data_IF_235284659278
#
_entry.id   IF_235284659278
#
_cell.length_a   1.000
_cell.length_b   1.000
_cell.length_c   1.000
_cell.angle_alpha   90.00
_cell.angle_beta   90.00
_cell.angle_gamma   90.00
#
_symmetry.space_group_name_H-M   'P 1'
#
loop_
_entity.id
_entity.type
_entity.pdbx_description
1 polymer ?
#
# COMPACT_ATOMS: atom_id res chain seq x y z
N UNK A 1 47.09 -31.53 22.27
CA UNK A 1 46.99 -29.61 23.11
C UNK A 1 46.29 -29.05 21.96
N UNK A 2 45.49 -29.75 20.69
CA UNK A 2 44.91 -28.79 19.64
C UNK A 2 43.31 -28.69 19.58
N UNK A 3 42.10 -30.24 20.01
CA UNK A 3 40.83 -29.57 20.74
C UNK A 3 40.45 -28.27 20.68
N UNK A 4 40.70 -28.36 21.95
CA UNK A 4 40.83 -26.91 22.92
C UNK A 4 41.15 -25.56 22.81
N UNK A 5 42.20 -25.72 21.75
CA UNK A 5 42.21 -24.06 20.83
C UNK A 5 40.88 -24.09 19.70
N UNK A 6 40.71 -25.29 19.00
CA UNK A 6 39.73 -24.89 17.93
C UNK A 6 38.51 -24.66 18.10
N UNK A 7 38.25 -25.44 20.01
CA UNK A 7 36.83 -24.97 20.07
C UNK A 7 36.23 -23.49 20.52
N UNK A 8 37.55 -22.83 20.85
CA UNK A 8 37.71 -21.52 21.63
C UNK A 8 38.00 -19.93 20.15
N UNK A 9 38.62 -20.75 18.74
CA UNK A 9 38.57 -20.09 17.98
C UNK A 9 36.96 -20.43 17.24
N UNK A 10 36.44 -21.63 17.19
CA UNK A 10 34.72 -21.31 16.45
C UNK A 10 34.03 -20.41 17.66
N UNK A 11 33.66 -20.49 18.58
CA UNK A 11 32.76 -19.52 19.51
C UNK A 11 33.24 -18.13 19.77
N UNK A 12 34.55 -17.89 19.24
CA UNK A 12 34.98 -15.97 18.42
C UNK A 12 34.42 -15.71 17.39
N UNK A 13 34.60 -16.57 16.73
CA UNK A 13 34.12 -16.18 14.90
C UNK A 13 32.02 -16.70 15.12
N UNK A 14 31.58 -17.47 15.87
CA UNK A 14 30.11 -17.55 15.97
C UNK A 14 30.27 -15.58 16.91
N UNK A 15 30.09 -15.18 17.81
CA UNK A 15 30.28 -13.90 18.48
C UNK A 15 30.42 -13.09 17.37
N UNK A 16 31.41 -12.68 16.28
CA UNK A 16 31.95 -12.00 15.26
C UNK A 16 30.85 -11.75 14.11
N UNK A 17 30.33 -13.14 13.79
CA UNK A 17 29.67 -13.20 12.61
C UNK A 17 28.11 -13.28 13.48
N UNK A 18 27.54 -13.04 14.55
CA UNK A 18 26.35 -12.39 14.89
C UNK A 18 26.26 -11.35 14.60
N UNK A 19 26.12 -11.13 13.59
CA UNK A 19 24.61 -9.71 13.10
C UNK A 19 23.75 -9.52 14.05
N UNK A 20 24.29 -9.21 15.25
CA UNK A 20 22.90 -8.84 15.53
C UNK A 20 22.09 -7.83 15.47
N UNK A 21 20.81 -7.99 14.84
CA UNK A 21 19.75 -7.45 14.53
C UNK A 21 19.16 -7.15 15.75
N UNK A 22 19.56 -5.67 16.04
CA UNK A 22 18.87 -5.45 17.62
C UNK A 22 17.26 -5.28 17.19
N UNK A 23 16.48 -5.77 18.23
CA UNK A 23 15.55 -5.82 17.48
C UNK A 23 14.83 -3.92 17.96
N UNK A 24 14.16 -3.62 16.78
CA UNK A 24 13.99 -2.21 17.26
C UNK A 24 13.27 -1.77 18.24
N UNK A 25 13.74 -0.38 18.73
CA UNK A 25 13.75 -0.31 19.93
C UNK A 25 12.64 1.19 19.71
N UNK A 26 11.16 1.29 20.43
CA UNK A 26 10.19 2.51 20.10
C UNK A 26 10.62 3.47 20.62
N UNK A 27 10.96 4.99 20.38
CA UNK A 27 11.42 5.74 21.08
C UNK A 27 10.01 6.41 21.67
N UNK A 28 10.02 6.94 22.49
CA UNK A 28 9.24 7.80 23.38
C UNK A 28 8.27 8.50 22.29
N UNK A 29 9.17 9.82 21.16
CA UNK A 29 7.87 10.36 20.47
C UNK A 29 8.87 9.68 19.16
N UNK A 30 8.73 8.80 18.10
CA UNK A 30 8.97 8.33 16.94
C UNK A 30 8.55 9.51 15.63
N UNK A 31 8.65 9.90 15.17
CA UNK A 31 8.51 10.25 13.31
C UNK A 31 9.22 9.56 12.50
N UNK A 32 8.28 9.39 11.26
CA UNK A 32 8.61 8.50 10.47
C UNK A 32 9.58 9.42 9.15
N UNK A 33 10.51 9.29 8.83
CA UNK A 33 11.12 10.00 7.54
C UNK A 33 10.42 9.53 6.39
N UNK A 34 9.81 10.24 5.31
CA UNK A 34 9.34 9.91 4.11
C UNK A 34 9.48 10.62 2.85
N UNK A 35 9.31 10.31 1.88
CA UNK A 35 9.77 10.86 0.55
C UNK A 35 8.86 12.32 0.87
N UNK A 36 9.44 13.66 0.62
CA UNK A 36 9.09 14.74 0.56
C UNK A 36 8.06 15.56 0.05
N UNK A 37 8.34 14.58 -1.41
CA UNK A 37 7.90 15.13 -2.61
C UNK A 37 6.59 14.32 -2.98
N UNK A 38 6.68 13.19 -2.94
CA UNK A 38 5.49 12.28 -2.41
C UNK A 38 4.35 12.49 -1.48
N UNK A 39 5.04 13.04 -0.46
CA UNK A 39 4.19 13.14 0.88
C UNK A 39 3.64 14.53 0.83
N UNK A 40 4.37 15.64 -0.12
CA UNK A 40 3.23 16.58 -0.40
C UNK A 40 2.13 16.55 -1.38
N UNK A 41 2.60 15.61 -2.34
CA UNK A 41 1.28 14.62 -3.05
C UNK A 41 0.18 14.65 -2.58
N UNK A 42 0.54 13.31 -1.97
CA UNK A 42 -0.48 12.66 -1.15
C UNK A 42 -1.40 13.86 -0.16
N UNK A 43 -0.76 15.07 0.68
CA UNK A 43 -1.01 16.12 1.06
C UNK A 43 -2.31 16.84 0.40
N UNK A 44 -1.55 17.04 -0.72
CA UNK A 44 -3.01 17.97 -1.30
C UNK A 44 -3.88 16.72 -1.75
N UNK A 45 -3.77 15.22 -2.42
CA UNK A 45 -4.88 15.08 -2.15
C UNK A 45 -5.67 14.97 -0.99
N UNK A 46 -5.35 15.32 0.38
CA UNK A 46 -6.27 15.09 1.25
C UNK A 46 -6.56 15.88 1.44
N UNK A 47 -5.80 17.29 1.71
CA UNK A 47 -6.62 18.69 1.42
C UNK A 47 -7.46 19.00 0.63
N UNK A 48 -7.44 18.06 -0.74
CA UNK A 48 -8.91 18.24 -1.75
C UNK A 48 -10.06 17.52 -1.11
N UNK A 49 -9.94 16.29 0.03
CA UNK A 49 -10.81 15.63 0.05
C UNK A 49 -10.51 13.81 -0.76
N UNK A 50 -9.61 14.12 -1.29
CA UNK A 50 -9.22 12.67 -2.57
C UNK A 50 -9.48 11.40 -1.77
N UNK A 51 -10.62 10.81 -2.58
CA UNK A 51 -10.01 9.05 -2.03
C UNK A 51 -9.69 8.71 -3.38
N UNK A 52 -8.84 7.20 -3.07
CA UNK A 52 -8.47 6.27 -4.09
C UNK A 52 -8.88 4.92 -4.48
N UNK A 53 -9.59 4.73 -5.39
CA UNK A 53 -10.25 3.76 -5.83
C UNK A 53 -9.62 2.75 -6.34
N UNK A 54 -8.60 1.77 -6.09
CA UNK A 54 -7.39 0.88 -6.47
C UNK A 54 -8.27 -0.72 -6.23
N UNK A 55 -8.80 -1.45 -7.41
CA UNK A 55 -9.08 -2.89 -7.42
C UNK A 55 -8.03 -3.08 -7.19
N UNK A 56 -8.08 -4.46 -6.83
CA UNK A 56 -6.83 -5.72 -6.32
C UNK A 56 -5.86 -6.05 -7.82
N UNK A 57 -6.78 -6.23 -8.42
CA UNK A 57 -6.42 -6.44 -10.02
C UNK A 57 -5.89 -5.79 -10.56
N UNK A 58 -5.39 -4.21 -10.17
CA UNK A 58 -4.51 -3.53 -10.84
C UNK A 58 -2.95 -3.45 -10.02
N UNK A 59 -3.35 -4.04 -8.15
CA UNK A 59 -1.94 -3.84 -7.37
C UNK A 59 -1.66 -5.13 -8.25
N UNK A 60 -2.09 -6.08 -9.02
CA UNK A 60 -1.43 -7.46 -9.33
C UNK A 60 -1.05 -7.59 -10.36
N UNK A 61 -1.27 -6.42 -11.23
CA UNK A 61 -1.20 -6.48 -13.04
C UNK A 61 0.02 -6.01 -12.84
N UNK A 62 1.33 -6.23 -12.81
CA UNK A 62 2.69 -6.14 -12.49
C UNK A 62 3.17 -6.21 -14.09
N UNK A 63 4.37 -5.58 -14.59
CA UNK A 63 5.27 -5.61 -15.87
C UNK A 63 5.81 -6.87 -15.69
N UNK A 64 5.77 -7.64 -16.82
CA UNK A 64 6.74 -9.29 -17.02
C UNK A 64 7.27 -9.41 -18.70
N UNK A 65 8.83 -9.29 -17.83
CA UNK A 65 9.67 -10.11 -18.93
C UNK A 65 9.93 -11.58 -18.87
N UNK A 66 9.44 -12.31 -20.02
CA UNK A 66 9.23 -13.75 -20.15
C UNK A 66 9.96 -13.93 -21.58
N UNK A 67 10.95 -14.86 -21.14
CA UNK A 67 11.98 -15.56 -22.59
C UNK A 67 12.11 -17.37 -22.32
N UNK A 68 10.74 -17.30 -23.20
CA UNK A 68 10.32 -19.33 -22.98
C UNK A 68 9.50 -19.61 -21.72
N UNK A 69 9.18 -21.08 -21.16
CA UNK A 69 8.78 -20.91 -20.30
C UNK A 69 8.79 -21.07 -18.48
N UNK A 70 10.54 -21.42 -18.48
CA UNK A 70 11.45 -21.03 -17.21
C UNK A 70 12.20 -19.90 -17.21
N UNK A 71 12.56 -18.86 -17.97
CA UNK A 71 13.13 -17.54 -17.91
C UNK A 71 12.00 -16.41 -17.75
N UNK A 72 11.63 -15.39 -16.49
CA UNK A 72 10.39 -15.08 -16.04
C UNK A 72 11.46 -13.72 -15.15
N UNK A 73 11.02 -12.79 -15.49
CA UNK A 73 11.10 -11.84 -14.13
C UNK A 73 10.09 -10.71 -14.29
N UNK A 74 9.58 -10.75 -12.97
CA UNK A 74 8.06 -10.05 -12.48
C UNK A 74 8.81 -8.67 -12.09
N UNK A 75 8.48 -7.36 -13.20
CA UNK A 75 9.13 -6.08 -12.39
C UNK A 75 8.21 -5.64 -11.47
N UNK A 76 8.43 -4.44 -10.46
CA UNK A 76 7.92 -3.29 -9.97
C UNK A 76 6.28 -2.86 -10.64
N UNK A 77 5.61 -2.65 -10.17
CA UNK A 77 4.46 -2.00 -10.59
C UNK A 77 4.02 -0.73 -11.29
N UNK A 78 3.96 0.03 -12.27
CA UNK A 78 3.86 1.18 -12.08
C UNK A 78 2.41 2.22 -11.46
N UNK A 79 1.38 1.32 -11.49
CA UNK A 79 0.45 2.23 -11.01
C UNK A 79 0.54 3.21 -9.52
N UNK A 80 1.61 2.96 -9.12
CA UNK A 80 1.50 4.22 -7.69
C UNK A 80 2.08 5.78 -8.47
N UNK A 81 3.23 5.49 -9.26
CA UNK A 81 3.48 6.89 -10.20
C UNK A 81 2.38 7.58 -10.94
N UNK A 82 1.23 6.52 -11.16
CA UNK A 82 0.57 7.44 -11.91
C UNK A 82 -0.59 8.07 -11.13
N UNK A 83 -0.94 7.44 -9.89
CA UNK A 83 -1.30 8.34 -8.83
C UNK A 83 -0.43 9.66 -8.68
N UNK A 84 0.41 9.51 -8.66
CA UNK A 84 1.58 10.71 -8.58
C UNK A 84 1.01 11.54 -9.61
N UNK A 85 1.54 11.33 -11.01
CA UNK A 85 1.25 12.00 -12.24
C UNK A 85 0.25 12.86 -12.06
N UNK A 86 -1.09 12.34 -11.95
CA UNK A 86 -2.80 12.57 -11.30
C UNK A 86 -2.17 13.33 -10.20
N UNK A 87 -1.74 13.17 -9.26
CA UNK A 87 -1.26 14.74 -8.43
C UNK A 87 -0.71 16.12 -8.56
N UNK A 88 0.03 15.48 -9.84
CA UNK A 88 1.49 16.61 -10.47
C UNK A 88 0.38 17.18 -10.97
N UNK A 89 -0.51 16.93 -11.58
CA UNK A 89 -1.54 18.03 -12.57
C UNK A 89 -2.02 18.59 -11.85
N UNK A 90 -2.92 18.18 -10.77
CA UNK A 90 -4.01 18.67 -9.70
C UNK A 90 -3.05 19.80 -9.17
N UNK A 91 -1.62 19.72 -8.87
CA UNK A 91 -0.40 20.52 -7.79
C UNK A 91 -0.50 21.64 -8.80
N UNK A 92 -0.20 21.10 -10.12
CA UNK A 92 0.17 22.55 -11.24
C UNK A 92 -0.74 23.69 -11.39
N UNK A 93 -2.55 23.25 -11.21
CA UNK A 93 -3.27 23.59 -11.30
C UNK A 93 -4.52 23.11 -9.76
N UNK A 94 -4.30 23.97 -8.47
CA UNK A 94 -4.82 23.18 -7.08
C UNK A 94 -6.34 23.42 -7.62
N UNK A 95 -6.71 24.12 -8.20
CA UNK A 95 -8.14 24.03 -8.59
C UNK A 95 -9.25 22.91 -8.74
N UNK A 96 -8.32 22.22 -9.85
CA UNK A 96 -8.96 20.91 -9.96
C UNK A 96 -8.78 20.23 -9.19
N UNK A 97 -8.12 19.71 -9.03
CA UNK A 97 -8.17 19.18 -7.12
C UNK A 97 -9.88 19.25 -6.74
N UNK A 98 -10.48 19.78 -6.44
CA UNK A 98 -11.89 20.57 -5.62
C UNK A 98 -12.94 19.90 -6.49
N UNK A 99 -12.80 19.59 -7.99
CA UNK A 99 -13.46 18.94 -9.13
C UNK A 99 -14.15 17.38 -8.41
N UNK A 100 -13.49 16.93 -8.04
CA UNK A 100 -13.53 14.98 -7.78
C UNK A 100 -13.83 14.63 -6.67
N UNK A 101 -14.19 13.59 -5.96
CA UNK A 101 -14.38 13.15 -4.66
C UNK A 101 -13.47 11.73 -5.03
N UNK A 102 -13.02 11.34 -5.86
CA UNK A 102 -12.62 9.74 -5.94
C UNK A 102 -11.95 10.06 -7.39
N UNK A 103 -10.35 9.80 -6.95
CA UNK A 103 -9.53 8.91 -8.09
C UNK A 103 -9.95 7.32 -8.27
N UNK A 104 -10.04 6.58 -10.15
CA UNK A 104 -10.22 5.21 -9.74
C UNK A 104 -9.44 5.10 -10.65
N UNK A 105 -8.76 3.64 -10.27
CA UNK A 105 -7.65 2.78 -11.76
C UNK A 105 -8.22 1.72 -12.25
N UNK A 106 -8.67 1.80 -13.24
CA UNK A 106 -9.60 0.40 -13.96
C UNK A 106 -8.48 0.17 -14.93
N UNK A 107 -8.29 -1.51 -15.41
CA UNK A 107 -7.85 -2.04 -16.43
C UNK A 107 -9.03 -1.89 -17.64
N UNK A 108 -8.50 -1.71 -18.83
CA UNK A 108 -9.56 -1.19 -19.98
C UNK A 108 -8.96 -1.49 -21.73
N UNK A 109 -9.74 -1.42 -22.36
CA UNK A 109 -8.91 -1.61 -23.70
C UNK A 109 -7.90 -1.04 -24.29
N UNK A 110 -8.08 0.09 -23.85
CA UNK A 110 -6.88 1.38 -24.41
C UNK A 110 -7.10 2.68 -23.13
N UNK A 111 -5.75 3.32 -23.04
CA UNK A 111 -5.49 4.33 -22.22
C UNK A 111 -6.10 5.18 -22.44
N UNK A 112 -6.98 5.63 -20.91
CA UNK A 112 -8.02 7.05 -21.44
C UNK A 112 -8.16 7.75 -19.67
N UNK A 113 -8.74 8.78 -19.98
CA UNK A 113 -9.31 9.39 -18.99
C UNK A 113 -10.14 9.66 -19.16
N UNK A 114 -11.42 10.20 -17.76
CA UNK A 114 -12.52 10.58 -18.02
C UNK A 114 -13.37 11.01 -16.80
N UNK A 115 -14.59 11.27 -16.48
CA UNK A 115 -15.26 11.87 -15.42
C UNK A 115 -16.42 10.78 -15.32
N UNK A 116 -16.70 10.02 -14.48
CA UNK A 116 -17.53 9.46 -14.09
C UNK A 116 -18.58 10.18 -12.94
N UNK A 117 -20.19 9.51 -12.81
CA UNK A 117 -20.50 10.02 -12.20
C UNK A 117 -21.67 8.92 -11.46
N UNK A 118 -21.44 9.23 -10.32
CA UNK A 118 -22.49 8.34 -9.19
C UNK A 118 -23.51 8.34 -9.17
N UNK A 119 -24.53 7.88 -8.67
CA UNK A 119 -25.83 8.02 -8.78
C UNK A 119 -26.35 8.90 -7.67
N UNK A 120 -25.55 9.58 -7.26
CA UNK A 120 -25.86 10.52 -6.27
C UNK A 120 -25.43 12.15 -6.29
N UNK A 121 -24.31 11.83 -7.48
CA UNK A 121 -23.82 13.14 -8.05
C UNK A 121 -21.94 12.73 -8.02
N UNK A 122 -22.04 11.53 -7.04
CA UNK A 122 -20.55 11.89 -6.93
C UNK A 122 -19.59 11.94 -7.69
N UNK A 123 -18.73 12.33 -8.45
CA UNK A 123 -17.76 13.04 -9.29
C UNK A 123 -16.42 12.04 -9.09
N UNK A 124 -16.27 11.21 -10.05
CA UNK A 124 -15.05 10.26 -10.09
C UNK A 124 -14.45 10.44 -11.20
N UNK A 125 -12.59 10.59 -11.33
CA UNK A 125 -11.75 10.66 -12.12
C UNK A 125 -11.51 9.00 -12.76
N UNK A 126 -11.82 8.50 -13.68
CA UNK A 126 -11.25 6.91 -13.67
C UNK A 126 -10.46 7.34 -14.80
N UNK A 127 -9.24 6.85 -13.97
CA UNK A 127 -8.04 6.33 -14.93
C UNK A 127 -7.76 4.91 -15.77
N UNK A 128 -7.83 4.74 -16.59
CA UNK A 128 -7.98 3.27 -17.63
C UNK A 128 -6.55 2.93 -17.84
N UNK A 129 -6.00 1.85 -17.70
CA UNK A 129 -4.75 1.56 -18.22
C UNK A 129 -5.21 0.39 -19.18
N UNK A 130 -4.41 -0.08 -20.08
CA UNK A 130 -4.32 -1.44 -20.91
C UNK A 130 -2.66 -2.20 -20.97
N UNK A 131 -3.08 -3.51 -20.69
CA UNK A 131 -2.14 -4.51 -20.92
C UNK A 131 -1.43 -4.52 -22.79
N UNK A 132 -0.53 -3.59 -22.75
CA UNK A 132 0.51 -4.18 -23.86
C UNK A 132 1.47 -5.63 -23.84
N UNK A 133 1.51 -6.63 -24.48
CA UNK A 133 2.07 -7.65 -24.78
C UNK A 133 3.17 -6.84 -26.17
N UNK A 134 4.63 -6.99 -26.26
CA UNK A 134 5.43 -6.74 -27.71
C UNK A 134 6.43 -8.05 -27.09
N UNK A 135 6.78 -8.66 -28.37
CA UNK A 135 7.95 -9.33 -28.58
C UNK A 135 9.24 -8.44 -29.51
N UNK A 136 9.81 -8.58 -28.27
CA UNK A 136 11.61 -8.21 -28.87
C UNK A 136 12.36 -9.09 -28.77
N UNK A 137 13.39 -8.58 -29.93
CA UNK A 137 14.48 -9.93 -29.99
C UNK A 137 15.55 -9.39 -29.39
N UNK A 138 15.90 -10.53 -28.57
CA UNK A 138 17.04 -10.09 -27.36
C UNK A 138 18.09 -10.17 -27.80
N UNK A 139 19.24 -8.95 -27.83
CA UNK A 139 20.47 -8.70 -28.03
C UNK A 139 21.34 -9.03 -27.08
N UNK A 140 22.74 -8.37 -27.20
CA UNK A 140 23.75 -8.23 -26.49
C UNK A 140 23.73 -7.06 -25.36
N UNK A 141 22.55 -6.05 -25.60
CA UNK A 141 21.91 -5.08 -24.67
C UNK A 141 20.65 -5.07 -23.89
N UNK A 142 20.26 -6.24 -24.17
CA UNK A 142 18.58 -6.75 -23.34
C UNK A 142 19.26 -7.03 -22.29
N UNK A 143 18.11 -6.19 -21.29
CA UNK A 143 18.03 -7.10 -19.73
C UNK A 143 17.34 -8.33 -19.62
N UNK A 144 17.95 -9.40 -19.63
CA UNK A 144 17.73 -10.69 -19.90
C UNK A 144 17.14 -10.96 -18.46
N UNK A 145 15.66 -11.56 -18.45
CA UNK A 145 15.36 -12.20 -16.84
C UNK A 145 16.15 -13.19 -16.28
N UNK A 146 16.83 -14.20 -16.96
CA UNK A 146 17.51 -15.23 -16.33
C UNK A 146 19.13 -15.07 -15.51
N UNK A 147 19.59 -13.91 -15.94
CA UNK A 147 20.33 -13.70 -15.51
C UNK A 147 21.96 -13.30 -16.79
N UNK A 148 23.00 -12.15 -16.76
CA UNK A 148 23.56 -11.78 -17.64
C UNK A 148 24.96 -13.05 -18.29
N UNK A 149 24.44 -13.13 -19.53
CA UNK A 149 25.78 -13.69 -19.87
C UNK A 149 25.24 -14.83 -21.07
N UNK A 150 24.46 -15.58 -21.24
CA UNK A 150 23.87 -16.61 -22.16
C UNK A 150 23.55 -15.97 -23.44
N UNK A 151 24.63 -16.12 -24.38
CA UNK A 151 24.76 -16.05 -25.61
C UNK A 151 23.50 -16.75 -26.53
N UNK A 152 23.50 -17.86 -26.14
CA UNK A 152 22.47 -18.64 -26.60
C UNK A 152 20.77 -18.22 -26.67
N UNK A 153 21.10 -17.02 -25.96
CA UNK A 153 19.46 -16.21 -25.76
C UNK A 153 19.33 -15.12 -26.81
N UNK A 154 20.72 -14.90 -27.72
CA UNK A 154 20.94 -13.86 -28.62
C UNK A 154 20.04 -14.32 -29.86
N UNK A 155 19.51 -13.44 -30.23
CA UNK A 155 18.48 -13.69 -31.56
C UNK A 155 16.93 -14.55 -31.40
N UNK A 156 17.18 -14.96 -29.79
CA UNK A 156 15.40 -14.89 -29.18
C UNK A 156 14.73 -14.21 -29.00
N UNK A 157 13.94 -14.98 -29.01
CA UNK A 157 11.88 -13.88 -28.94
C UNK A 157 11.97 -13.93 -27.03
N UNK A 158 11.74 -12.30 -26.73
CA UNK A 158 11.42 -12.29 -25.39
C UNK A 158 10.27 -11.50 -25.21
N UNK A 159 9.14 -11.74 -24.49
CA UNK A 159 7.87 -11.65 -24.52
C UNK A 159 7.98 -10.43 -23.40
N UNK A 160 7.47 -9.52 -23.58
CA UNK A 160 7.17 -7.92 -22.68
C UNK A 160 5.64 -7.55 -22.83
N UNK A 161 5.40 -7.90 -20.80
CA UNK A 161 4.02 -7.80 -21.04
C UNK A 161 4.57 -6.10 -20.09
N UNK A 162 3.42 -5.26 -20.24
CA UNK A 162 3.63 -3.93 -19.83
C UNK A 162 2.54 -2.87 -19.94
N UNK A 163 2.05 -1.88 -18.96
CA UNK A 163 1.01 -1.42 -19.46
C UNK A 163 1.11 0.45 -19.68
N UNK A 164 0.24 0.37 -20.52
CA UNK A 164 -0.29 1.74 -20.68
C UNK A 164 -1.42 2.29 -19.98
N UNK A 165 -0.84 3.92 -19.56
CA UNK A 165 -1.39 4.81 -18.56
C UNK A 165 -1.80 5.65 -19.61
N UNK A 166 -3.11 6.27 -19.43
CA UNK A 166 -3.60 7.86 -19.99
C UNK A 166 -2.21 9.19 -19.76
N UNK A 167 -2.17 10.15 -19.99
CA UNK A 167 -1.23 10.95 -20.42
C UNK A 167 -1.52 12.55 -19.31
N UNK A 168 -0.77 12.79 -18.96
CA UNK A 168 -1.27 14.03 -17.61
C UNK A 168 -1.85 14.89 -18.86
N UNK A 169 -1.38 14.92 -19.97
CA UNK A 169 -2.17 16.22 -20.41
C UNK A 169 -3.40 15.59 -21.10
N UNK A 170 -3.96 14.40 -21.07
CA UNK A 170 -5.36 13.64 -21.36
C UNK A 170 -6.05 13.80 -19.64
N UNK A 171 -5.71 13.85 -18.88
CA UNK A 171 -5.97 13.97 -17.29
C UNK A 171 -6.37 15.46 -17.14
N UNK A 172 -5.19 16.10 -17.72
CA UNK A 172 -5.50 17.76 -17.25
C UNK A 172 -6.86 17.95 -18.08
N UNK A 173 -6.93 17.83 -19.49
CA UNK A 173 -8.31 17.91 -20.55
C UNK A 173 -9.24 17.74 -19.61
N UNK A 174 -9.57 16.26 -19.15
CA UNK A 174 -10.92 15.83 -18.84
C UNK A 174 -11.13 16.42 -17.26
N UNK A 175 -10.20 17.28 -16.62
CA UNK A 175 -10.22 17.83 -15.42
C UNK A 175 -11.22 18.87 -15.57
N UNK A 176 -10.55 19.65 -16.53
CA UNK A 176 -10.64 20.89 -16.61
C UNK A 176 -11.84 21.02 -17.29
N UNK A 177 -12.44 20.43 -17.52
CA UNK A 177 -13.61 20.05 -18.52
C UNK A 177 -14.79 19.89 -17.30
N UNK A 178 -14.90 19.18 -15.96
CA UNK A 178 -15.16 19.06 -15.25
C UNK A 178 -16.17 20.04 -14.32
N UNK A 179 -17.34 20.20 -14.39
CA UNK A 179 -18.20 21.36 -13.61
C UNK A 179 -17.38 21.59 -12.15
N UNK A 180 -18.29 22.39 -10.89
CA UNK A 180 -17.87 22.25 -9.80
C UNK A 180 -18.30 21.01 -9.33
N UNK A 181 -18.06 20.44 -8.06
CA UNK A 181 -17.91 19.29 -7.59
C UNK A 181 -19.39 19.45 -6.52
N UNK A 182 -20.30 18.60 -6.68
CA UNK A 182 -21.38 18.62 -5.71
C UNK A 182 -20.99 18.27 -4.59
N UNK A 183 -22.02 18.54 -3.50
CA UNK A 183 -21.72 18.01 -1.86
C UNK A 183 -22.27 16.99 -2.38
N UNK A 184 -21.74 15.75 -1.83
CA UNK A 184 -22.13 14.64 -1.44
C UNK A 184 -21.62 14.13 -0.22
N UNK A 185 -22.64 13.75 0.66
CA UNK A 185 -22.98 13.38 2.17
C UNK A 185 -21.79 12.37 2.84
N UNK A 186 -21.78 11.34 2.04
CA UNK A 186 -20.87 10.11 2.35
C UNK A 186 -19.07 10.65 1.92
N UNK A 187 -19.29 11.53 1.22
CA UNK A 187 -17.64 12.23 1.03
C UNK A 187 -17.25 13.37 1.73
N UNK A 188 -18.24 13.88 2.59
CA UNK A 188 -17.94 15.16 3.54
C UNK A 188 -17.41 14.56 4.79
N UNK A 189 -15.91 14.51 4.62
CA UNK A 189 -15.33 13.73 5.77
C UNK A 189 -14.28 14.88 6.53
N UNK A 190 -14.03 14.55 7.89
CA UNK A 190 -13.02 15.72 8.28
C UNK A 190 -11.20 15.15 8.02
N UNK A 191 -10.73 16.48 7.17
CA UNK A 191 -9.65 15.92 6.07
C UNK A 191 -8.14 15.41 7.20
N UNK A 192 -8.49 15.84 8.53
CA UNK A 192 -7.29 15.64 9.49
C UNK A 192 -6.88 14.33 9.08
N UNK A 193 -7.94 13.65 9.26
CA UNK A 193 -7.17 12.20 9.48
C UNK A 193 -6.63 11.50 8.61
N UNK A 194 -7.16 12.02 7.11
CA UNK A 194 -6.40 12.21 5.30
C UNK A 194 -5.32 12.49 5.27
N UNK A 195 -5.12 13.87 6.17
CA UNK A 195 -3.62 14.70 5.93
C UNK A 195 -2.99 13.74 7.03
N UNK A 196 -3.17 12.70 7.82
CA UNK A 196 -2.22 12.20 9.00
C UNK A 196 -1.71 10.94 8.18
N UNK A 197 -2.81 10.75 7.37
CA UNK A 197 -2.19 9.48 6.80
C UNK A 197 -1.24 9.98 5.52
N UNK A 198 -1.59 10.35 4.88
CA UNK A 198 -0.54 11.36 3.78
C UNK A 198 1.34 11.69 3.82
N UNK A 199 0.70 12.52 5.39
CA UNK A 199 2.40 12.89 5.69
C UNK A 199 3.29 11.20 6.18
N UNK A 200 2.77 10.08 6.13
CA UNK A 200 3.21 8.81 6.58
C UNK A 200 2.95 7.81 4.86
N UNK A 201 2.66 8.52 4.14
CA UNK A 201 3.21 8.30 2.69
C UNK A 201 1.70 6.46 2.20
N UNK A 202 0.86 6.88 3.53
CA UNK A 202 -0.53 6.19 3.18
C UNK A 202 -1.35 7.37 3.12
N UNK A 203 -2.60 6.20 1.61
CA UNK A 203 -4.24 7.13 1.51
C UNK A 203 -4.99 5.74 1.77
N UNK A 204 -6.05 6.40 2.20
CA UNK A 204 -7.64 5.67 2.55
C UNK A 204 -8.13 5.04 0.93
N UNK A 205 -7.59 3.73 0.86
CA UNK A 205 -7.92 2.63 -0.41
C UNK A 205 -9.62 2.50 0.18
N UNK A 206 -10.21 3.10 -1.07
CA UNK A 206 -11.85 3.37 -0.96
C UNK A 206 -12.34 1.99 -1.88
N UNK A 207 -13.23 1.30 -0.98
CA UNK A 207 -13.80 0.07 -1.80
C UNK A 207 -15.18 0.95 -2.30
N UNK A 208 -16.06 0.55 -3.51
CA UNK A 208 -17.08 1.28 -3.73
C UNK A 208 -18.21 1.39 -2.72
N UNK A 209 -17.94 -0.57 -2.59
CA UNK A 209 -19.11 -0.96 -1.28
C UNK A 209 -19.20 0.08 -0.25
N UNK A 210 -17.98 0.16 0.27
CA UNK A 210 -17.46 0.94 1.30
C UNK A 210 -18.56 2.59 1.73
N UNK A 211 -18.29 3.37 0.07
CA UNK A 211 -18.61 4.34 0.05
C UNK A 211 -20.08 4.58 0.75
N UNK A 212 -20.89 3.68 0.40
CA UNK A 212 -22.18 3.60 0.83
C UNK A 212 -23.35 2.87 1.80
N UNK A 213 -21.71 2.74 2.34
CA UNK A 213 -21.91 1.90 3.80
C UNK A 213 -22.59 2.74 4.85
N UNK A 214 -23.68 2.62 5.41
CA UNK A 214 -23.81 3.36 6.80
C UNK A 214 -24.34 2.89 8.13
N UNK A 215 -24.15 3.64 9.36
CA UNK A 215 -23.94 3.27 10.51
C UNK A 215 -26.05 3.28 10.80
N UNK A 216 -26.20 2.73 11.71
CA UNK A 216 -27.60 2.02 12.54
C UNK A 216 -28.18 3.34 12.91
N UNK A 217 -27.50 4.39 13.15
CA UNK A 217 -28.65 5.89 12.87
C UNK A 217 -28.52 6.37 11.76
N UNK A 218 -28.39 6.06 10.30
CA UNK A 218 -28.64 5.86 9.19
C UNK A 218 -27.61 6.96 8.31
N UNK A 219 -26.59 7.56 9.08
CA UNK A 219 -25.73 8.47 9.02
C UNK A 219 -24.51 7.86 7.85
N UNK A 220 -24.22 8.47 6.62
CA UNK A 220 -22.73 7.70 6.10
C UNK A 220 -21.85 7.45 6.31
N UNK A 221 -21.16 6.23 6.74
CA UNK A 221 -20.30 5.78 7.44
C UNK A 221 -18.60 6.53 7.31
N UNK A 222 -18.77 6.91 6.03
CA UNK A 222 -17.30 7.68 6.12
C UNK A 222 -17.20 8.79 6.95
N UNK A 223 -18.60 9.91 6.75
CA UNK A 223 -17.73 10.34 7.73
C UNK A 223 -17.94 10.63 9.32
N UNK A 224 -18.02 9.65 9.73
CA UNK A 224 -18.51 9.23 11.12
C UNK A 224 -17.39 8.46 11.32
N UNK A 225 -16.52 7.66 10.49
CA UNK A 225 -15.05 7.32 10.71
C UNK A 225 -13.83 7.91 10.54
N UNK A 226 -13.96 9.27 9.80
CA UNK A 226 -12.83 10.52 9.85
C UNK A 226 -13.03 11.11 10.62
N UNK A 227 -14.59 11.53 11.11
CA UNK A 227 -14.54 12.54 12.24
C UNK A 227 -14.25 11.93 13.97
N UNK A 228 -14.22 10.75 13.67
CA UNK A 228 -13.51 9.73 15.08
C UNK A 228 -12.00 9.75 15.07
N UNK A 229 -11.36 9.28 14.30
CA UNK A 229 -9.77 9.22 13.90
C UNK A 229 -9.25 10.59 13.84
N UNK A 230 -10.36 11.46 12.98
CA UNK A 230 -9.25 12.92 13.22
C UNK A 230 -9.95 13.24 15.43
N UNK A 231 -10.29 13.35 15.45
CA UNK A 231 -10.10 12.99 17.06
C UNK A 231 -9.14 12.26 17.68
N UNK A 232 -9.18 10.87 17.35
CA UNK A 232 -7.91 10.07 18.11
C UNK A 232 -6.45 10.92 17.57
N UNK A 233 -6.23 11.33 16.62
CA UNK A 233 -4.79 11.24 15.93
C UNK A 233 -3.94 12.46 17.51
N UNK A 234 -4.86 13.18 18.23
CA UNK A 234 -3.94 13.43 19.61
C UNK A 234 -4.43 12.58 20.56
N UNK A 235 -4.00 12.25 21.91
CA UNK A 235 -2.37 12.37 22.01
C UNK A 235 -1.55 11.58 20.49
N UNK A 236 -0.95 11.59 20.02
CA UNK A 236 0.12 10.91 18.38
C UNK A 236 -0.03 9.23 19.47
N UNK A 237 -0.02 8.61 18.21
CA UNK A 237 0.33 7.48 18.29
C UNK A 237 1.78 6.83 17.65
N UNK A 238 2.87 6.78 18.96
CA UNK A 238 4.43 6.50 18.82
C UNK A 238 4.42 4.89 17.39
N UNK A 239 4.00 3.83 18.80
CA UNK A 239 3.83 2.59 17.77
C UNK A 239 3.08 2.18 16.24
N UNK A 240 2.59 2.83 16.77
CA UNK A 240 1.29 3.01 15.14
C UNK A 240 2.51 3.81 14.01
N UNK A 241 3.35 4.41 14.31
CA UNK A 241 3.59 5.54 13.49
C UNK A 241 5.17 5.09 13.10
N UNK A 242 5.95 4.21 14.01
CA UNK A 242 7.06 3.12 13.79
C UNK A 242 6.61 2.34 12.94
N UNK A 243 5.81 1.56 13.52
CA UNK A 243 5.22 0.40 12.29
C UNK A 243 5.18 0.71 11.09
N UNK A 244 4.55 2.09 10.65
CA UNK A 244 4.08 2.23 9.59
C UNK A 244 5.77 2.97 8.58
N UNK A 245 6.34 3.17 9.52
CA UNK A 245 8.08 3.77 8.94
C UNK A 245 8.54 2.39 8.74
N UNK A 246 8.55 1.57 9.79
CA UNK A 246 9.04 0.19 9.47
C UNK A 246 8.77 -0.57 8.14
N UNK A 247 7.75 -0.77 7.43
CA UNK A 247 6.80 -0.95 6.98
C UNK A 247 7.12 -0.31 5.95
N UNK A 248 7.14 0.93 5.49
CA UNK A 248 7.74 1.67 4.16
C UNK A 248 9.42 1.49 4.11
N UNK A 249 10.34 1.31 5.01
CA UNK A 249 11.59 0.93 4.92
C UNK A 249 11.68 -0.22 4.50
N UNK A 250 10.77 -0.97 4.91
CA UNK A 250 11.09 -2.63 3.95
C UNK A 250 10.70 -3.03 3.11
N UNK A 251 9.94 -2.39 2.86
CA UNK A 251 9.04 -2.19 0.89
C UNK A 251 10.45 -2.18 0.30
N UNK A 252 10.66 -2.85 -0.57
CA UNK A 252 11.38 -2.62 -1.84
C UNK A 252 11.25 -2.31 -2.85
N UNK A 253 10.23 -1.27 -3.02
CA UNK A 253 9.67 -0.32 -3.78
C UNK A 253 9.79 0.47 -3.79
N UNK A 254 10.65 1.81 -3.94
CA UNK A 254 10.52 3.11 -3.72
C UNK A 254 9.43 3.72 -3.87
N UNK A 255 8.29 2.79 -4.30
CA UNK A 255 7.11 3.81 -4.73
C UNK A 255 5.98 4.03 -4.01
N UNK A 256 6.24 3.33 -2.46
CA UNK A 256 5.14 2.68 -1.74
C UNK A 256 3.89 3.47 -1.66
N UNK A 257 2.97 3.61 -2.21
CA UNK A 257 1.67 4.39 -1.30
C UNK A 257 1.45 3.18 -0.64
N UNK A 258 1.25 3.21 0.81
CA UNK A 258 0.71 2.34 1.33
C UNK A 258 -0.88 2.50 1.38
N UNK A 259 -1.82 1.56 1.58
CA UNK A 259 -3.32 1.78 1.59
C UNK A 259 -3.37 1.37 3.04
N UNK A 260 -4.68 2.36 3.37
CA UNK A 260 -5.86 1.94 4.60
C UNK A 260 -6.87 1.60 4.11
N UNK A 261 -7.39 0.36 4.16
CA UNK A 261 -8.76 0.20 3.05
C UNK A 261 -9.94 -0.63 4.63
N UNK A 262 -10.84 -0.28 4.50
CA UNK A 262 -12.14 -1.01 4.85
C UNK A 262 -12.25 -2.51 4.14
N UNK A 263 -11.81 -3.91 4.81
CA UNK A 263 -12.34 -4.72 4.08
C UNK A 263 -13.83 -5.15 4.40
N UNK A 264 -14.87 -5.57 3.87
CA UNK A 264 -16.10 -6.05 4.34
C UNK A 264 -15.74 -7.73 4.48
N UNK A 265 -15.98 -8.46 5.90
CA UNK A 265 -15.73 -9.58 6.10
C UNK A 265 -16.64 -9.53 7.45
N UNK A 266 -17.10 -10.31 8.22
CA UNK A 266 -17.97 -10.50 9.85
C UNK A 266 -17.45 -9.43 10.52
N UNK A 267 -16.41 -9.22 10.32
CA UNK A 267 -15.44 -8.01 11.19
C UNK A 267 -15.35 -7.51 9.90
N UNK A 268 -15.56 -5.71 9.64
CA UNK A 268 -14.73 -4.97 8.51
C UNK A 268 -13.23 -4.83 9.10
N UNK A 269 -12.16 -4.37 8.65
CA UNK A 269 -10.52 -4.90 8.91
C UNK A 269 -9.86 -3.69 8.22
N UNK A 270 -9.38 -2.74 8.79
CA UNK A 270 -8.35 -1.87 8.26
C UNK A 270 -7.14 -2.65 8.61
N UNK A 271 -6.43 -2.45 7.62
CA UNK A 271 -5.02 -2.31 7.40
C UNK A 271 -3.66 -1.80 6.89
N UNK A 272 -2.97 -1.32 6.76
CA UNK A 272 -2.02 -1.53 5.93
C UNK A 272 -1.42 -2.57 4.65
N UNK A 273 -1.84 -2.36 4.07
CA UNK A 273 -1.53 -3.23 2.74
C UNK A 273 0.08 -3.10 2.25
N UNK A 274 0.92 -3.82 2.00
CA UNK A 274 2.55 -3.50 1.36
C UNK A 274 2.63 -4.56 0.37
N UNK A 275 2.38 -3.59 -0.53
CA UNK A 275 2.17 -5.31 -1.79
C UNK A 275 3.60 -4.63 -2.44
N UNK A 276 4.77 -5.78 -2.40
CA UNK A 276 5.96 -5.89 -3.06
C UNK A 276 5.89 -7.12 -3.69
N UNK A 277 5.36 -7.11 -5.46
CA UNK A 277 5.40 -7.71 -6.20
C UNK A 277 5.03 -9.12 -5.72
N UNK A 278 3.79 -9.44 -5.50
CA UNK A 278 3.04 -10.92 -5.92
C UNK A 278 3.51 -12.39 -4.83
N UNK A 279 2.46 -12.08 -4.02
CA UNK A 279 2.35 -13.41 -3.26
C UNK A 279 2.88 -14.73 -3.27
N UNK A 280 3.31 -15.01 -4.75
CA UNK A 280 3.90 -16.15 -5.05
C UNK A 280 5.44 -16.27 -5.30
N UNK A 281 6.14 -14.84 -5.55
CA UNK A 281 7.10 -14.45 -5.69
C UNK A 281 8.26 -14.70 -3.90
N UNK A 282 7.22 -14.32 -3.09
CA UNK A 282 7.82 -13.84 -1.99
C UNK A 282 7.42 -15.50 -1.01
N UNK A 283 6.51 -16.02 -0.95
CA UNK A 283 6.03 -17.56 -0.99
C UNK A 283 7.55 -18.13 -1.55
N UNK A 284 8.10 -18.04 -3.06
CA UNK A 284 9.13 -19.08 -2.99
C UNK A 284 10.36 -18.54 -2.80
N UNK A 285 10.22 -17.56 -2.15
CA UNK A 285 11.85 -16.83 -1.12
C UNK A 285 11.73 -16.47 -0.06
N UNK A 286 10.98 -16.94 0.63
CA UNK A 286 10.91 -16.90 2.20
C UNK A 286 10.65 -15.00 2.44
N UNK A 287 10.02 -14.64 1.89
CA UNK A 287 10.16 -12.72 2.18
C UNK A 287 9.12 -12.71 3.29
N UNK A 288 9.03 -11.97 3.94
CA UNK A 288 7.72 -11.75 4.75
C UNK A 288 6.68 -10.87 4.33
N UNK A 289 5.39 -10.86 4.16
CA UNK A 289 4.32 -10.28 3.38
C UNK A 289 4.43 -8.66 4.67
N UNK A 290 4.60 -7.69 4.63
CA UNK A 290 4.68 -6.70 5.41
C UNK A 290 3.54 -6.31 5.32
N UNK A 291 2.49 -6.38 5.24
CA UNK A 291 1.03 -5.83 5.25
C UNK A 291 0.65 -6.02 6.67
N UNK A 292 0.53 -5.46 7.51
CA UNK A 292 -0.07 -5.01 8.87
C UNK A 292 -1.45 -4.77 8.55
N UNK A 293 -2.19 -5.56 9.01
CA UNK A 293 -3.20 -5.22 9.32
C UNK A 293 -4.02 -5.07 10.72
N UNK A 294 -4.52 -4.27 11.64
CA UNK A 294 -5.04 -4.17 12.77
C UNK A 294 -6.24 -3.05 13.50
N UNK A 295 -6.64 -2.37 12.38
CA UNK A 295 -8.29 -1.81 12.94
C UNK A 295 -9.61 -2.39 12.72
N UNK A 296 -9.94 -2.89 13.23
CA UNK A 296 -11.32 -3.87 12.78
C UNK A 296 -12.32 -2.70 13.49
N UNK A 297 -13.85 -2.44 12.40
CA UNK A 297 -14.58 -2.05 12.63
C UNK A 297 -15.54 -2.98 12.64
N UNK A 298 -16.27 -3.44 13.86
CA UNK A 298 -17.53 -4.69 14.09
C UNK A 298 -18.61 -3.77 13.93
N UNK A 299 -19.15 -4.67 12.66
CA UNK A 299 -20.47 -4.34 12.74
C UNK A 299 -21.44 -5.42 13.29
N UNK A 300 -21.83 -5.93 14.90
CA UNK A 300 -23.08 -6.12 15.23
C UNK A 300 -23.85 -5.45 15.58
N UNK A 301 -25.13 -6.21 15.49
CA UNK A 301 -26.31 -5.88 15.64
C UNK A 301 -26.96 -4.55 15.69
N UNK A 302 -26.96 -4.28 14.27
CA UNK A 302 -26.88 -2.55 14.13
C UNK A 302 -25.96 -1.70 15.04
N UNK A 303 -25.10 -2.06 15.71
CA UNK A 303 -24.22 -1.22 16.68
C UNK A 303 -22.75 -1.77 15.74
N UNK A 304 -22.16 -0.23 16.06
CA UNK A 304 -20.78 0.31 15.08
C UNK A 304 -19.68 0.47 16.19
N UNK A 305 -18.70 -0.44 16.25
CA UNK A 305 -17.69 -0.35 16.97
C UNK A 305 -16.61 -0.17 16.28
N UNK A 306 -15.96 1.23 15.93
CA UNK A 306 -14.72 1.57 15.13
C UNK A 306 -13.36 1.68 16.60
N UNK A 307 -12.77 0.47 16.07
CA UNK A 307 -11.39 0.13 17.22
C UNK A 307 -10.71 1.57 17.18
N UNK A 308 -10.80 1.97 18.60
CA UNK A 308 -9.51 3.66 18.47
C UNK A 308 -8.00 3.25 18.26
N UNK A 309 -7.39 4.02 17.32
CA UNK A 309 -6.04 4.27 17.04
C UNK A 309 -5.53 4.38 18.35
N UNK A 310 -5.89 4.66 19.93
CA UNK A 310 -4.87 4.33 20.76
C UNK A 310 -5.27 2.74 21.10
N UNK A 311 -6.23 1.90 20.56
CA UNK A 311 -6.05 0.54 20.99
C UNK A 311 -4.98 -0.44 19.83
N UNK A 312 -4.65 0.32 18.72
CA UNK A 312 -4.03 -0.03 18.36
C UNK A 312 -2.61 0.00 18.25
N UNK A 313 -1.96 1.55 18.69
CA UNK A 313 -1.16 1.84 19.77
C UNK A 313 -0.62 1.07 20.50
N UNK A 314 -1.67 0.76 21.06
CA UNK A 314 -1.29 -0.56 22.65
C UNK A 314 -1.04 -1.55 21.98
N UNK A 315 -2.03 -2.26 20.84
CA UNK A 315 -1.39 -3.74 20.21
C UNK A 315 -0.24 -3.75 19.61
N UNK A 316 0.20 -2.64 18.82
CA UNK A 316 1.51 -2.35 18.35
C UNK A 316 2.38 -2.17 19.45
N UNK A 317 2.58 -1.83 20.55
CA UNK A 317 3.58 -1.55 21.44
C UNK A 317 3.80 -2.99 22.14
N UNK A 318 2.93 -3.77 22.49
CA UNK A 318 2.71 -5.18 22.61
C UNK A 318 3.36 -6.20 21.38
N UNK A 319 3.39 -6.30 20.22
CA UNK A 319 4.17 -6.93 19.50
C UNK A 319 5.90 -6.92 19.43
N UNK A 320 6.13 -5.34 20.03
CA UNK A 320 7.60 -5.33 19.87
C UNK A 320 8.35 -5.86 21.03
N UNK A 321 7.51 -6.54 22.18
CA UNK A 321 8.29 -7.05 23.46
C UNK A 321 8.25 -8.44 23.05
N UNK A 322 7.30 -8.98 21.74
CA UNK A 322 7.67 -10.41 21.32
C UNK A 322 8.56 -10.32 20.11
N UNK A 323 9.08 -9.77 19.57
CA UNK A 323 10.63 -9.06 18.65
C UNK A 323 11.79 -9.44 19.54
N UNK A 324 11.77 -9.32 21.29
CA UNK A 324 12.85 -9.25 21.78
C UNK A 324 13.68 -10.35 22.02
N UNK A 325 12.93 -11.56 21.76
CA UNK A 325 13.75 -12.61 22.17
C UNK A 325 14.27 -12.93 20.40
N UNK A 326 15.75 -13.73 20.68
CA UNK A 326 16.61 -13.91 19.69
C UNK A 326 16.26 -15.54 19.01
N UNK A 327 15.61 -15.95 19.69
CA UNK A 327 15.09 -17.37 19.19
C UNK A 327 14.06 -17.73 18.90
N UNK A 328 12.76 -16.62 18.27
CA UNK A 328 11.94 -16.55 17.62
C UNK A 328 12.13 -16.45 16.05
N UNK A 329 13.25 -17.12 15.97
CA UNK A 329 13.54 -17.09 14.28
C UNK A 329 12.75 -18.09 13.99
N UNK A 330 11.76 -17.17 12.83
CA UNK A 330 11.19 -18.06 11.17
C UNK A 330 10.42 -19.26 11.52
N UNK A 331 9.80 -19.05 12.53
CA UNK A 331 8.26 -20.50 12.17
C UNK A 331 7.66 -19.90 11.16
N UNK A 332 6.81 -20.53 10.03
CA UNK A 332 5.95 -20.35 8.90
C UNK A 332 4.76 -19.79 9.61
N UNK A 333 4.88 -18.37 9.69
CA UNK A 333 3.84 -17.57 10.35
C UNK A 333 2.60 -18.11 9.04
N UNK A 334 2.75 -18.40 8.16
CA UNK A 334 1.69 -18.51 7.44
C UNK A 334 0.53 -19.82 7.83
N UNK A 335 0.92 -20.67 8.12
CA UNK A 335 0.12 -21.59 8.98
C UNK A 335 -0.08 -21.86 10.40
N UNK A 336 -0.08 -20.76 11.34
CA UNK A 336 -0.42 -20.43 12.42
C UNK A 336 -1.37 -20.10 12.69
N UNK A 337 -2.44 -20.54 12.67
CA UNK A 337 -3.71 -19.65 13.08
C UNK A 337 -3.42 -18.65 14.19
N UNK A 338 -2.65 -19.05 15.39
CA UNK A 338 -2.23 -17.79 16.52
C UNK A 338 -0.78 -16.93 16.20
N UNK A 339 -0.86 -17.04 14.91
CA UNK A 339 0.40 -15.88 14.36
C UNK A 339 -0.55 -14.39 14.09
N UNK A 340 0.47 -13.45 15.21
CA UNK A 340 0.10 -11.77 15.33
C UNK A 340 -0.57 -11.63 13.73
N UNK A 341 0.44 -11.95 13.01
CA UNK A 341 0.40 -11.75 11.31
C UNK A 341 -1.01 -11.84 10.39
N UNK A 342 -1.95 -12.94 11.22
CA UNK A 342 -3.21 -13.83 10.66
C UNK A 342 -4.45 -12.44 10.67
N UNK A 343 -4.77 -12.25 9.76
CA UNK A 343 -5.67 -11.68 9.36
C UNK A 343 -7.10 -12.05 10.23
N UNK A 344 -7.54 -11.07 11.24
CA UNK A 344 -8.29 -11.03 12.13
C UNK A 344 -7.53 -11.65 14.02
N UNK A 345 -6.24 -11.52 14.06
CA UNK A 345 -5.72 -11.72 15.34
C UNK A 345 -6.38 -10.21 16.25
N UNK A 346 -7.36 -10.84 17.25
CA UNK A 346 -7.75 -9.89 18.22
C UNK A 346 -6.58 -9.36 19.22
N UNK A 347 -6.56 -8.48 18.70
CA UNK A 347 -5.45 -7.61 20.02
C UNK A 347 -6.70 -7.71 21.28
N UNK A 348 -6.39 -7.61 22.34
CA UNK A 348 -7.74 -8.06 23.69
C UNK A 348 -7.52 -6.62 23.90
#
# INVERSE_FOLDING_TARGET
>A
MSKMRLTWMSAVLALFCSCTHSPPREPASYKGQYNPEHTQLLKIAAENGLFFQIPESVIRDLPVKTVGDRCRKTEEGDWADQIYNALRVIQQNPSLGQRVHVIELRRGDKPWAEISKDLDGAVQLVLSYSKVESRVRINSLSDIPCASGDMDLVGKEMTVTDYQWPTPSAIASVLSGTPHRPVVERYNVDKSFMIWLAERMTVFRLTPELAFEKTHTGEALLPVFFAQMGKEIQPGHPAVEFWIHEISQRSRLGQSIMFLGLKKDLYGSIGIQVDSAGKFARKMNGFIDPSYPYLSYKVENNSFAITSLQSLDRCMSGLMSTYRSPMSLMGTFETDPDSFLFPGHHCP
#
